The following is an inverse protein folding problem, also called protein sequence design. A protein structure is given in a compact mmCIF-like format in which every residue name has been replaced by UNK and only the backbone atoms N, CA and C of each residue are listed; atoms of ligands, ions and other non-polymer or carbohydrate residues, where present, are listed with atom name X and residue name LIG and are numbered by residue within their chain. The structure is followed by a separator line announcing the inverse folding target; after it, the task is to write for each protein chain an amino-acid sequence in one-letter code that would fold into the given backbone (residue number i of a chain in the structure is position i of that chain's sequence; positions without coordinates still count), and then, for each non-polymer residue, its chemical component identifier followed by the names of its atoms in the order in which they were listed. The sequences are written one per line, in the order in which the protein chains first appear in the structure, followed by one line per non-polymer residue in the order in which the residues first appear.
data_IF_438406864898
#
_entry.id   IF_438406864898
#
_cell.length_a   1.000
_cell.length_b   1.000
_cell.length_c   1.000
_cell.angle_alpha   90.00
_cell.angle_beta   90.00
_cell.angle_gamma   90.00
#
_symmetry.space_group_name_H-M   'P 1'
#
loop_
_entity.id
_entity.type
_entity.pdbx_description
1 polymer ?
#
# COMPACT_ATOMS: atom_id res chain seq x y z
N UNK A 1 2.33 2.89 62.25
CA UNK A 1 2.92 2.10 61.83
C UNK A 1 2.17 1.07 60.83
N UNK A 2 0.67 1.35 61.20
CA UNK A 2 -0.65 0.62 60.40
C UNK A 2 -0.74 1.11 59.00
N UNK A 3 -0.67 2.95 59.52
CA UNK A 3 -0.92 3.65 57.90
C UNK A 3 0.61 3.56 56.61
N UNK A 4 1.76 3.61 57.11
CA UNK A 4 2.41 3.15 56.92
C UNK A 4 2.48 1.94 55.54
N UNK A 5 2.02 0.65 56.72
CA UNK A 5 2.39 -0.46 55.97
C UNK A 5 1.05 0.02 55.12
N UNK A 6 0.12 0.10 55.02
CA UNK A 6 -1.10 0.02 53.87
C UNK A 6 -0.59 0.99 53.12
N UNK A 7 -0.07 2.00 52.57
CA UNK A 7 0.29 2.68 52.09
C UNK A 7 1.42 2.07 51.06
N UNK A 8 2.25 1.27 51.81
CA UNK A 8 3.23 0.41 50.85
C UNK A 8 2.40 -0.55 50.56
N UNK A 9 1.74 -1.34 50.85
CA UNK A 9 1.08 -2.18 50.08
C UNK A 9 -0.06 -2.02 48.63
N UNK A 10 -0.51 -0.79 49.03
CA UNK A 10 -1.07 0.36 47.82
C UNK A 10 -0.13 -0.02 46.49
N UNK A 11 1.02 0.54 46.96
CA UNK A 11 2.26 1.01 46.05
C UNK A 11 2.84 0.13 44.86
N UNK A 12 3.35 -1.52 46.19
CA UNK A 12 3.07 -2.43 45.02
C UNK A 12 2.20 -2.78 44.83
N UNK A 13 0.71 -3.11 45.06
CA UNK A 13 -0.24 -3.77 44.04
C UNK A 13 -0.26 -2.60 42.88
N UNK A 14 -0.13 -1.16 42.70
CA UNK A 14 -0.25 -0.42 41.86
C UNK A 14 0.79 -0.60 40.68
N UNK A 15 1.83 -0.73 41.47
CA UNK A 15 3.00 -1.53 40.38
C UNK A 15 2.93 -2.68 39.71
N UNK A 16 2.45 -3.67 40.30
CA UNK A 16 2.33 -4.78 40.15
C UNK A 16 1.31 -4.80 38.74
N UNK A 17 0.13 -4.20 38.88
CA UNK A 17 -1.25 -3.46 37.96
C UNK A 17 0.05 -3.29 36.66
N UNK A 18 0.36 -2.39 36.76
CA UNK A 18 1.11 -1.44 35.88
C UNK A 18 2.11 -2.40 35.40
N UNK A 19 2.86 -3.41 35.69
CA UNK A 19 3.37 -4.03 35.40
C UNK A 19 2.75 -5.04 34.49
N UNK A 20 1.58 -5.82 34.93
CA UNK A 20 0.69 -6.47 34.60
C UNK A 20 0.07 -6.14 32.91
N UNK A 21 0.06 -4.54 33.06
CA UNK A 21 -0.98 -4.08 31.73
C UNK A 21 0.49 -3.65 30.89
N UNK A 22 1.50 -3.31 31.18
CA UNK A 22 2.23 -3.36 29.85
C UNK A 22 2.66 -4.63 29.65
N UNK A 23 2.47 -5.56 30.25
CA UNK A 23 2.92 -7.31 29.37
C UNK A 23 1.50 -7.75 28.57
N UNK A 24 0.53 -7.33 28.75
CA UNK A 24 -0.77 -7.44 28.16
C UNK A 24 -0.76 -6.21 27.29
N UNK A 25 -0.07 -4.96 27.19
CA UNK A 25 -0.34 -4.41 26.24
C UNK A 25 0.01 -4.74 24.28
N UNK A 26 1.09 -5.40 24.68
CA UNK A 26 1.46 -6.07 23.13
C UNK A 26 0.53 -6.41 22.96
N UNK A 27 -0.73 -7.41 23.55
CA UNK A 27 -1.92 -8.63 23.10
C UNK A 27 -2.92 -7.67 22.39
N UNK A 28 -2.90 -6.19 23.17
CA UNK A 28 -4.32 -5.47 22.44
C UNK A 28 -3.34 -4.44 21.41
N UNK A 29 -4.00 -5.76 20.11
CA UNK A 29 -3.46 -5.10 18.78
C UNK A 29 -4.49 -3.04 18.64
N UNK A 30 -3.95 -2.36 18.83
CA UNK A 30 -4.33 -1.43 18.30
C UNK A 30 -4.07 -0.58 16.65
N UNK A 31 -4.08 -1.79 15.91
CA UNK A 31 -3.84 -2.08 14.33
C UNK A 31 -4.46 -1.15 13.15
N UNK A 32 -5.49 -0.64 14.25
CA UNK A 32 -6.74 0.44 12.89
C UNK A 32 -6.61 1.83 12.92
N UNK A 33 -5.86 2.22 13.32
CA UNK A 33 -5.36 3.82 13.18
C UNK A 33 -4.34 4.88 12.08
N UNK A 34 -3.88 3.40 11.51
CA UNK A 34 -2.56 3.89 10.49
C UNK A 34 -3.23 3.54 9.32
N UNK A 35 -3.94 2.73 9.18
CA UNK A 35 -4.69 2.04 7.66
C UNK A 35 -4.63 2.90 6.28
N UNK A 36 -4.92 4.55 6.56
CA UNK A 36 -5.37 5.37 5.55
C UNK A 36 -4.11 5.83 4.81
N UNK A 37 -2.74 5.48 5.08
CA UNK A 37 -1.75 5.91 4.39
C UNK A 37 -0.82 5.30 4.08
N UNK A 38 -0.82 4.00 4.30
CA UNK A 38 0.43 2.74 4.16
C UNK A 38 0.24 2.22 3.33
N UNK A 39 -1.50 1.41 2.76
CA UNK A 39 -1.21 0.90 1.57
C UNK A 39 -0.87 0.78 0.34
N UNK A 40 -0.98 2.19 -0.17
CA UNK A 40 -0.09 2.60 -1.31
C UNK A 40 1.26 2.42 -1.29
N UNK A 41 2.08 2.61 -0.32
CA UNK A 41 3.14 2.45 0.20
C UNK A 41 3.83 1.17 -0.17
N UNK A 42 3.10 0.49 0.26
CA UNK A 42 2.99 -0.94 1.05
C UNK A 42 3.05 -1.69 -0.38
N UNK A 43 2.31 -1.80 -1.02
CA UNK A 43 1.68 -2.58 -2.28
C UNK A 43 2.76 -1.63 -3.73
N UNK A 44 3.29 -0.63 -3.38
CA UNK A 44 4.67 -0.36 -4.52
C UNK A 44 5.85 -1.25 -4.24
N UNK A 45 6.31 -0.66 -3.06
CA UNK A 45 7.26 -1.61 -2.30
C UNK A 45 6.96 -3.12 -2.52
N UNK A 46 6.11 -3.78 -2.15
CA UNK A 46 6.01 -5.23 -2.81
C UNK A 46 6.03 -5.25 -3.99
N UNK A 47 5.58 -4.55 -5.57
CA UNK A 47 5.54 -4.27 -6.98
C UNK A 47 7.15 -4.52 -6.83
N UNK A 48 7.61 -3.52 -6.42
CA UNK A 48 9.37 -3.44 -6.52
C UNK A 48 10.22 -4.60 -6.67
N UNK A 49 9.32 -5.46 -5.21
CA UNK A 49 10.17 -5.87 -4.57
C UNK A 49 10.17 -7.76 -5.66
N UNK A 50 9.10 -7.65 -6.10
CA UNK A 50 8.61 -9.13 -6.71
C UNK A 50 9.24 -8.82 -8.06
N UNK A 51 9.14 -7.83 -9.03
CA UNK A 51 9.57 -7.02 -10.22
C UNK A 51 11.37 -7.53 -10.24
N UNK A 52 11.84 -7.24 -8.89
CA UNK A 52 13.61 -7.36 -8.35
C UNK A 52 13.75 -9.19 -8.74
N UNK A 53 12.53 -9.88 -7.77
CA UNK A 53 12.66 -11.26 -7.79
C UNK A 53 12.76 -11.67 -9.32
N UNK A 54 11.84 -11.33 -10.01
CA UNK A 54 11.79 -11.77 -11.43
C UNK A 54 12.62 -11.34 -12.28
N UNK A 55 13.35 -10.51 -12.30
CA UNK A 55 14.73 -10.02 -12.68
C UNK A 55 15.54 -11.10 -12.11
N UNK A 56 16.22 -11.22 -10.59
CA UNK A 56 16.92 -12.57 -10.27
C UNK A 56 16.67 -13.70 -11.48
N UNK A 57 15.31 -14.44 -10.83
CA UNK A 57 14.83 -15.71 -11.55
C UNK A 57 15.15 -15.52 -12.93
N UNK A 58 15.48 -14.39 -13.62
CA UNK A 58 15.53 -14.74 -15.18
C UNK A 58 17.50 -14.28 -15.18
N UNK A 59 17.68 -13.88 -14.47
CA UNK A 59 19.70 -14.22 -14.54
C UNK A 59 19.69 -15.65 -14.11
N UNK A 60 19.05 -15.89 -13.22
CA UNK A 60 19.71 -17.14 -12.34
C UNK A 60 19.53 -18.43 -13.61
N UNK A 61 18.24 -17.93 -14.78
CA UNK A 61 18.03 -19.17 -15.46
C UNK A 61 18.85 -18.82 -16.77
N UNK A 62 19.19 -17.58 -17.27
CA UNK A 62 20.31 -17.44 -17.92
C UNK A 62 21.70 -17.47 -17.98
N UNK A 63 22.07 -17.75 -16.79
CA UNK A 63 23.03 -18.72 -15.71
C UNK A 63 23.27 -20.44 -15.59
N UNK A 64 21.72 -20.73 -16.45
CA UNK A 64 22.02 -22.02 -16.10
C UNK A 64 21.93 -22.83 -15.01
N UNK A 65 21.66 -21.52 -13.64
CA UNK A 65 21.20 -22.12 -12.56
C UNK A 65 19.93 -22.98 -12.15
N UNK A 66 19.08 -22.73 -12.97
CA UNK A 66 18.15 -23.80 -12.71
C UNK A 66 17.28 -23.90 -13.70
N UNK A 67 16.46 -24.70 -14.16
CA UNK A 67 15.78 -25.87 -14.78
C UNK A 67 14.72 -24.80 -15.82
N UNK A 68 14.61 -24.72 -17.56
CA UNK A 68 13.90 -23.87 -18.02
C UNK A 68 12.02 -24.56 -17.73
N UNK A 69 11.84 -25.97 -16.98
CA UNK A 69 10.90 -25.83 -16.58
C UNK A 69 10.23 -25.62 -15.02
N UNK A 70 11.51 -24.63 -14.17
CA UNK A 70 11.03 -24.34 -13.36
C UNK A 70 11.17 -22.35 -13.35
N UNK A 71 12.17 -22.57 -14.08
CA UNK A 71 11.97 -20.67 -14.43
C UNK A 71 10.32 -20.50 -15.07
N UNK A 72 10.00 -21.20 -15.98
CA UNK A 72 8.51 -20.86 -16.57
C UNK A 72 7.95 -21.25 -15.29
N UNK A 73 7.46 -22.13 -14.48
CA UNK A 73 6.89 -22.20 -13.19
C UNK A 73 6.72 -20.49 -12.43
N UNK A 74 7.83 -20.10 -12.32
CA UNK A 74 8.13 -19.31 -11.31
C UNK A 74 7.86 -18.40 -12.04
N UNK A 75 8.49 -17.44 -13.48
CA UNK A 75 8.05 -16.58 -13.96
C UNK A 75 6.59 -16.23 -14.15
N UNK A 76 5.84 -17.23 -14.12
CA UNK A 76 4.26 -17.10 -14.46
C UNK A 76 3.78 -16.88 -13.25
N UNK A 77 4.20 -17.13 -12.05
CA UNK A 77 3.53 -17.56 -10.70
C UNK A 77 4.28 -15.34 -10.59
N UNK A 78 5.61 -15.41 -10.47
CA UNK A 78 5.60 -13.50 -10.29
C UNK A 78 4.92 -12.70 -10.79
N UNK A 79 4.73 -12.83 -12.25
CA UNK A 79 4.11 -12.22 -13.22
C UNK A 79 2.27 -12.08 -12.83
N UNK A 80 1.81 -13.23 -12.74
CA UNK A 80 0.44 -12.84 -12.11
C UNK A 80 0.41 -12.53 -11.05
N UNK A 81 0.98 -12.10 -10.01
CA UNK A 81 1.51 -11.68 -8.85
C UNK A 81 1.68 -9.73 -9.05
N UNK A 82 2.38 -9.62 -9.56
CA UNK A 82 2.94 -8.43 -10.34
C UNK A 82 1.37 -7.97 -10.92
N UNK A 83 0.79 -8.56 -12.07
CA UNK A 83 -0.39 -8.30 -12.78
C UNK A 83 -1.90 -7.88 -11.57
N UNK A 84 -2.08 -8.69 -10.70
CA UNK A 84 -2.60 -8.69 -9.44
C UNK A 84 -2.78 -6.99 -8.32
N UNK A 85 -1.79 -6.94 -8.68
CA UNK A 85 -1.20 -5.86 -8.08
C UNK A 85 -1.50 -4.40 -8.48
N UNK A 86 -0.67 -4.54 -9.59
CA UNK A 86 -0.96 -3.28 -11.10
C UNK A 86 -2.74 -3.05 -10.97
N UNK A 87 -3.34 -3.87 -11.45
CA UNK A 87 -4.97 -3.81 -10.99
C UNK A 87 -5.55 -3.33 -9.94
N UNK A 88 -4.93 -3.45 -8.98
CA UNK A 88 -5.67 -3.25 -7.49
C UNK A 88 -4.70 -1.47 -7.18
N UNK A 89 -4.04 -1.04 -7.98
CA UNK A 89 -3.28 -0.05 -7.80
C UNK A 89 -4.13 0.98 -9.08
N UNK A 90 -4.49 0.30 -10.18
CA UNK A 90 -5.44 0.66 -10.83
C UNK A 90 -7.07 1.16 -10.64
N UNK A 91 -7.56 0.59 -9.74
CA UNK A 91 -8.35 0.71 -9.21
C UNK A 91 -8.61 1.49 -8.28
N UNK A 92 -7.52 1.85 -6.90
CA UNK A 92 -7.19 3.14 -6.10
C UNK A 92 -7.59 4.38 -6.58
N UNK A 93 -6.65 4.58 -8.09
CA UNK A 93 -6.69 5.48 -8.56
C UNK A 93 -7.78 5.44 -9.69
N UNK A 94 -8.63 5.27 -9.92
CA UNK A 94 -10.40 4.89 -10.61
C UNK A 94 -11.23 5.48 -8.89
N UNK A 95 -11.05 4.90 -8.01
CA UNK A 95 -12.00 5.35 -7.03
C UNK A 95 -11.48 6.68 -5.90
N UNK A 96 -10.26 7.21 -6.41
CA UNK A 96 -9.98 8.63 -5.93
C UNK A 96 -10.43 9.76 -6.56
N UNK A 97 -10.46 9.23 -7.89
CA UNK A 97 -11.00 10.75 -8.80
C UNK A 97 -12.57 10.88 -8.69
N UNK A 98 -12.53 12.45 -8.11
CA UNK A 98 -13.81 13.15 -7.91
C UNK A 98 -14.34 13.03 -9.26
N UNK A 99 -15.74 12.48 -9.23
CA UNK A 99 -16.62 12.38 -10.80
C UNK A 99 -17.03 13.49 -10.83
N UNK A 100 -17.31 14.56 -9.93
CA UNK A 100 -17.48 15.85 -10.33
C UNK A 100 -16.19 16.66 -10.73
N UNK A 101 -15.30 16.73 -10.10
CA UNK A 101 -14.18 17.38 -10.85
C UNK A 101 -13.75 16.73 -12.01
N UNK A 102 -13.45 15.52 -12.24
CA UNK A 102 -13.68 15.05 -13.56
C UNK A 102 -14.86 15.27 -15.01
N UNK A 103 -15.56 15.59 -14.56
CA UNK A 103 -16.65 15.86 -15.37
C UNK A 103 -16.81 18.09 -15.41
N UNK A 104 -16.34 18.61 -15.22
CA UNK A 104 -15.84 19.82 -15.28
C UNK A 104 -14.34 19.85 -15.94
N UNK A 105 -13.49 19.27 -15.62
CA UNK A 105 -11.89 18.99 -16.28
C UNK A 105 -12.54 18.55 -17.75
N UNK A 106 -13.48 17.79 -17.82
CA UNK A 106 -14.37 17.22 -19.54
C UNK A 106 -14.84 18.36 -20.44
N UNK A 107 -15.45 19.22 -19.52
CA UNK A 107 -16.52 20.42 -19.81
C UNK A 107 -15.21 21.48 -20.79
N UNK A 108 -14.22 21.89 -19.58
CA UNK A 108 -13.04 22.65 -19.93
C UNK A 108 -12.51 22.23 -21.07
N UNK A 109 -12.11 20.82 -21.44
CA UNK A 109 -11.10 20.44 -22.43
C UNK A 109 -12.27 20.26 -23.85
N UNK A 110 -13.84 20.07 -23.75
CA UNK A 110 -14.65 20.67 -24.90
C UNK A 110 -14.69 21.65 -25.13
N UNK A 111 -15.03 22.65 -24.51
CA UNK A 111 -14.75 23.99 -24.66
C UNK A 111 -13.31 25.01 -25.13
N UNK A 112 -11.94 24.55 -24.86
CA UNK A 112 -10.99 24.55 -25.36
C UNK A 112 -10.94 23.80 -26.80
N UNK A 113 -11.47 22.63 -27.04
CA UNK A 113 -11.46 21.79 -28.27
C UNK A 113 -12.03 22.72 -29.16
N UNK A 114 -13.54 23.25 -28.97
CA UNK A 114 -14.43 23.92 -29.89
C UNK A 114 -13.39 25.42 -30.47
N UNK A 115 -13.00 26.32 -28.92
CA UNK A 115 -12.10 27.19 -29.83
C UNK A 115 -10.56 26.82 -30.95
N UNK A 116 -10.14 25.89 -30.76
CA UNK A 116 -9.50 25.47 -31.30
C UNK A 116 -9.54 24.80 -32.84
N UNK A 117 -11.04 24.20 -32.77
CA UNK A 117 -11.12 23.97 -34.39
C UNK A 117 -12.09 25.38 -34.72
N UNK A 118 -12.53 25.95 -34.14
CA UNK A 118 -13.07 27.34 -35.03
C UNK A 118 -11.85 28.36 -35.54
N UNK A 119 -10.88 28.69 -34.60
CA UNK A 119 -9.48 29.26 -35.45
C UNK A 119 -8.63 28.44 -36.23
N UNK A 120 -8.98 27.80 -36.18
CA UNK A 120 -8.20 26.77 -37.34
C UNK A 120 -9.01 26.68 -39.09
N UNK A 121 -10.12 27.08 -38.64
CA UNK A 121 -11.14 27.56 -40.12
C UNK A 121 -11.09 28.93 -40.90
N UNK A 122 -10.20 29.22 -40.05
CA UNK A 122 -10.33 31.24 -40.34
C UNK A 122 -9.18 31.61 -41.19
N UNK A 123 -8.43 30.80 -40.99
CA UNK A 123 -6.81 30.75 -41.82
C UNK A 123 -6.92 30.28 -43.34
N UNK A 124 -7.64 30.24 -43.98
CA UNK A 124 -7.62 29.59 -45.84
C UNK A 124 -8.77 31.04 -46.69
#
# INVERSE_FOLDING_TARGET
MHDISIISMIFTAALALICLLLILAPFFKWDTFKQFSSNDQDLSATKEALLTTLNEIEFEYKMDKISHADYKNLKRQYETEIASIMKEEEKFVDQSIDKDLMAEVEKEIEAQMKIYANKKGEGK
#
